data_IF_264940068010
#
_entry.id   IF_264940068010
#
_cell.length_a   1.000
_cell.length_b   1.000
_cell.length_c   1.000
_cell.angle_alpha   90.00
_cell.angle_beta   90.00
_cell.angle_gamma   90.00
#
_symmetry.space_group_name_H-M   'P 1'
#
loop_
_entity.id
_entity.type
_entity.pdbx_description
1 polymer ?
#
# COMPACT_ATOMS: atom_id res chain seq x y z
N UNK A 1 -28.77 21.07 23.52
CA UNK A 1 -28.10 19.67 24.12
C UNK A 1 -27.79 19.06 22.98
N UNK A 2 -27.01 19.22 21.74
CA UNK A 2 -26.62 18.59 20.50
C UNK A 2 -25.44 18.27 20.10
N UNK A 3 -23.90 18.27 21.01
CA UNK A 3 -22.98 19.17 20.48
C UNK A 3 -21.44 18.40 21.50
N UNK A 4 -21.72 16.47 21.15
CA UNK A 4 -20.63 16.15 22.07
C UNK A 4 -20.62 14.59 21.64
N UNK A 5 -20.94 14.46 20.07
CA UNK A 5 -20.54 13.10 19.67
C UNK A 5 -19.65 13.34 18.69
N UNK A 6 -18.45 13.87 18.69
CA UNK A 6 -17.47 13.46 17.34
C UNK A 6 -16.41 13.42 18.23
N UNK A 7 -15.81 12.71 19.17
CA UNK A 7 -14.10 12.50 19.93
C UNK A 7 -14.37 10.83 19.79
N UNK A 8 -14.14 10.57 18.21
CA UNK A 8 -13.46 9.28 17.88
C UNK A 8 -13.57 9.02 16.23
N UNK A 9 -12.84 10.41 15.62
CA UNK A 9 -12.48 10.06 14.25
C UNK A 9 -11.59 8.84 14.10
N UNK A 10 -12.47 7.51 13.74
CA UNK A 10 -11.42 6.45 13.43
C UNK A 10 -10.75 6.92 12.93
N UNK A 11 -8.75 6.96 12.75
CA UNK A 11 -8.19 7.44 12.33
C UNK A 11 -7.88 5.76 11.69
N UNK A 12 -7.63 5.34 10.52
CA UNK A 12 -7.45 4.32 9.72
C UNK A 12 -6.70 4.15 8.27
N UNK A 13 -6.36 3.05 8.62
CA UNK A 13 -4.85 2.05 7.14
C UNK A 13 -5.95 2.67 5.65
N UNK A 14 -5.37 3.66 5.11
CA UNK A 14 -5.52 3.68 3.83
C UNK A 14 -4.60 2.77 3.31
N UNK A 15 -4.79 2.62 2.11
CA UNK A 15 -3.55 1.57 1.12
C UNK A 15 -2.20 2.48 0.59
N UNK A 16 -1.29 2.27 1.57
CA UNK A 16 -0.14 2.85 1.10
C UNK A 16 0.52 2.85 -0.15
N UNK A 17 1.22 2.65 -0.54
CA UNK A 17 2.72 2.95 -1.61
C UNK A 17 3.15 1.68 -1.25
N UNK A 18 3.31 0.92 -0.23
CA UNK A 18 4.14 -0.55 0.43
C UNK A 18 3.57 -1.41 -0.21
N UNK A 19 2.54 -1.11 -0.53
CA UNK A 19 1.53 -2.76 0.03
C UNK A 19 0.90 -2.92 -1.26
N UNK A 20 0.60 -4.47 -1.90
CA UNK A 20 -0.14 -4.74 -3.18
C UNK A 20 -1.41 -4.18 -3.83
N UNK A 21 -1.74 -3.24 -3.23
CA UNK A 21 -3.03 -2.53 -3.44
C UNK A 21 -2.83 -1.72 -4.37
N UNK A 22 -1.32 -0.79 -4.30
CA UNK A 22 -1.20 0.18 -5.25
C UNK A 22 -0.16 -0.95 -6.70
N UNK A 23 0.11 -1.74 -6.70
CA UNK A 23 0.34 -2.28 -8.03
C UNK A 23 -0.81 -2.02 -9.29
N UNK A 24 -0.52 -2.06 -10.42
CA UNK A 24 -1.12 -1.61 -11.77
C UNK A 24 -1.42 -3.24 -12.06
N UNK A 25 -1.24 -4.07 -11.95
CA UNK A 25 -2.24 -5.46 -11.94
C UNK A 25 -3.47 -5.31 -11.73
N UNK A 26 -3.17 -4.90 -10.05
CA UNK A 26 -4.36 -4.70 -9.37
C UNK A 26 -5.51 -3.82 -9.14
N UNK A 27 -5.16 -2.86 -9.34
CA UNK A 27 -5.78 -1.67 -9.27
C UNK A 27 -6.80 -1.83 -10.54
N UNK A 28 -8.01 -0.75 -10.79
CA UNK A 28 -9.03 -1.00 -11.94
C UNK A 28 -8.48 -0.64 -12.82
N UNK A 29 -8.84 -0.96 -13.77
CA UNK A 29 -8.47 -0.99 -15.22
C UNK A 29 -9.49 0.56 -15.45
N UNK A 30 -8.88 1.66 -15.54
CA UNK A 30 -9.95 2.78 -16.22
C UNK A 30 -9.81 2.91 -17.09
N UNK A 31 -8.94 2.36 -18.28
CA UNK A 31 -8.19 2.87 -19.61
C UNK A 31 -9.19 2.46 -20.34
N UNK A 32 -11.03 2.78 -21.46
CA UNK A 32 -11.39 2.40 -22.47
C UNK A 32 -10.75 2.22 -23.84
N UNK A 33 -9.50 3.06 -23.68
CA UNK A 33 -8.53 2.51 -25.42
C UNK A 33 -7.61 1.25 -25.11
N UNK A 34 -8.30 0.13 -26.19
CA UNK A 34 -6.63 0.01 -26.13
C UNK A 34 -5.62 0.37 -26.84
N UNK A 35 -4.52 1.04 -26.25
CA UNK A 35 -4.05 1.39 -27.11
C UNK A 35 -3.30 0.37 -27.26
N UNK A 36 -2.67 0.77 -28.73
CA UNK A 36 -1.91 -0.17 -29.47
C UNK A 36 -0.44 0.01 -28.98
N UNK A 37 0.29 0.68 -27.94
CA UNK A 37 1.50 0.68 -27.48
C UNK A 37 1.34 -0.15 -26.62
N UNK A 38 2.80 -0.77 -26.24
CA UNK A 38 3.00 -1.72 -25.86
C UNK A 38 3.81 -1.59 -24.47
N UNK A 39 4.10 -0.60 -24.54
CA UNK A 39 4.92 0.36 -23.10
C UNK A 39 4.31 1.56 -22.55
N UNK A 40 4.16 1.63 -21.34
CA UNK A 40 3.75 2.86 -20.21
C UNK A 40 4.91 2.62 -19.14
N UNK A 41 4.78 4.34 -18.56
CA UNK A 41 5.75 4.82 -17.81
C UNK A 41 4.58 5.15 -16.78
N UNK A 42 5.12 5.48 -15.43
CA UNK A 42 3.89 6.51 -14.35
C UNK A 42 4.80 6.44 -13.52
N UNK A 43 4.70 8.28 -13.23
CA UNK A 43 6.07 8.54 -12.39
C UNK A 43 4.30 9.32 -11.12
N UNK A 44 4.38 8.58 -9.62
CA UNK A 44 3.11 9.05 -8.71
C UNK A 44 3.46 10.11 -7.64
N UNK A 45 3.11 10.69 -6.95
CA UNK A 45 3.52 10.94 -6.20
C UNK A 45 2.29 11.10 -4.92
N UNK A 46 2.34 10.23 -3.81
CA UNK A 46 1.50 10.27 -2.69
C UNK A 46 1.55 10.88 -1.15
N UNK A 47 0.67 11.20 -0.87
CA UNK A 47 0.33 12.29 0.55
C UNK A 47 -0.84 11.58 1.49
N UNK A 48 -0.29 11.06 2.39
CA UNK A 48 -1.10 10.42 3.66
C UNK A 48 -0.67 11.41 5.35
N UNK A 49 -1.72 10.93 6.26
CA UNK A 49 -1.67 11.35 6.96
C UNK A 49 -1.54 9.88 8.02
N UNK A 50 -0.38 9.16 8.77
CA UNK A 50 0.09 8.20 9.78
C UNK A 50 -0.91 8.61 11.07
N UNK A 51 -0.58 7.29 11.51
CA UNK A 51 -0.65 7.10 12.98
C UNK A 51 0.44 8.18 13.77
N UNK A 52 0.01 8.56 14.76
CA UNK A 52 0.87 9.05 15.92
C UNK A 52 1.55 9.93 15.29
N UNK A 53 0.75 11.36 14.79
CA UNK A 53 1.12 12.01 13.97
C UNK A 53 1.96 12.05 12.81
N UNK A 54 2.28 11.54 12.10
CA UNK A 54 3.28 10.58 11.42
C UNK A 54 2.87 11.24 9.84
N UNK A 55 3.19 12.21 8.73
CA UNK A 55 2.91 12.61 7.63
C UNK A 55 4.01 11.81 6.65
N UNK A 56 3.14 11.34 6.11
CA UNK A 56 3.96 10.45 4.75
C UNK A 56 3.70 10.68 3.67
N UNK A 57 4.69 11.03 2.98
CA UNK A 57 4.89 11.38 1.17
C UNK A 57 5.78 10.39 0.37
N UNK A 58 4.81 9.23 -0.39
CA UNK A 58 5.42 8.69 -1.45
C UNK A 58 5.84 9.01 -2.70
N UNK A 59 6.77 8.85 -2.95
CA UNK A 59 7.13 8.60 -4.63
C UNK A 59 7.02 7.21 -5.77
N UNK A 60 6.92 7.17 -6.53
CA UNK A 60 7.24 6.12 -7.11
C UNK A 60 7.40 5.84 -8.59
N UNK A 61 8.05 4.94 -9.31
CA UNK A 61 8.19 5.04 -10.69
C UNK A 61 8.25 3.76 -11.12
N UNK A 62 6.91 3.74 -11.98
CA UNK A 62 6.52 2.03 -12.53
C UNK A 62 6.80 1.86 -13.68
N UNK A 63 6.92 1.11 -14.55
CA UNK A 63 7.24 0.60 -16.04
C UNK A 63 6.33 -0.68 -16.64
N UNK A 64 5.59 -0.48 -17.58
CA UNK A 64 4.69 -1.46 -17.96
C UNK A 64 4.71 -1.89 -19.25
N UNK A 65 5.19 -3.29 -19.15
CA UNK A 65 5.34 -3.68 -20.72
C UNK A 65 4.03 -5.08 -21.16
N UNK A 66 3.72 -5.03 -21.78
CA UNK A 66 2.82 -6.03 -22.97
C UNK A 66 3.73 -6.53 -23.76
N UNK A 67 4.08 -8.24 -23.48
CA UNK A 67 5.78 -8.90 -24.22
C UNK A 67 4.30 -9.45 -25.10
N UNK A 68 3.23 -10.43 -24.90
CA UNK A 68 2.62 -10.24 -26.31
C UNK A 68 1.44 -10.07 -25.66
N UNK A 69 0.04 -10.55 -26.61
CA UNK A 69 -1.16 -10.50 -26.59
C UNK A 69 -1.36 -11.02 -25.25
N UNK A 70 -1.04 -11.61 -24.46
CA UNK A 70 -1.48 -12.56 -23.20
C UNK A 70 -0.33 -12.22 -22.01
N UNK A 71 0.63 -11.73 -22.33
CA UNK A 71 1.34 -11.89 -21.34
C UNK A 71 2.44 -9.95 -20.99
N UNK A 72 1.95 -9.87 -19.67
CA UNK A 72 2.75 -8.56 -19.46
C UNK A 72 3.75 -8.64 -18.01
N UNK A 73 4.62 -7.49 -18.33
CA UNK A 73 5.73 -7.12 -16.98
C UNK A 73 5.07 -5.85 -16.25
N UNK A 74 5.43 -5.55 -15.27
CA UNK A 74 4.64 -4.07 -14.54
C UNK A 74 6.31 -4.28 -13.60
N UNK A 75 7.51 -3.46 -13.06
CA UNK A 75 8.40 -3.14 -12.28
C UNK A 75 8.02 -1.75 -11.83
N UNK A 76 7.91 -1.91 -10.38
CA UNK A 76 7.63 -0.54 -9.78
C UNK A 76 8.31 -0.58 -8.73
N UNK A 77 9.20 0.83 -8.81
CA UNK A 77 10.20 1.39 -7.49
C UNK A 77 9.77 2.24 -6.77
N UNK A 78 9.69 2.25 -5.22
CA UNK A 78 8.99 2.69 -4.38
C UNK A 78 10.18 3.78 -3.23
N UNK A 79 10.12 4.87 -2.78
CA UNK A 79 10.56 5.61 -2.01
C UNK A 79 9.45 6.65 -1.27
N UNK A 80 9.81 6.56 0.20
CA UNK A 80 9.19 6.90 1.32
C UNK A 80 9.78 7.81 2.51
N UNK A 81 8.60 8.93 2.41
CA UNK A 81 9.59 10.33 3.35
C UNK A 81 8.73 10.24 4.73
N UNK A 82 8.70 9.73 5.79
CA UNK A 82 7.99 9.90 6.62
C UNK A 82 8.39 10.92 8.00
N UNK A 83 7.67 12.15 8.72
CA UNK A 83 7.92 13.20 9.17
C UNK A 83 6.89 13.20 10.30
N UNK A 84 7.42 13.19 11.82
CA UNK A 84 6.37 13.37 12.40
C UNK A 84 7.60 13.79 14.19
N UNK A 85 6.81 13.86 15.04
CA UNK A 85 7.84 13.88 16.33
C UNK A 85 8.82 14.10 16.29
N UNK A 86 9.69 15.54 15.75
CA UNK A 86 10.75 15.38 15.63
C UNK A 86 11.21 14.87 14.64
N UNK A 87 11.04 13.41 14.01
CA UNK A 87 11.76 12.84 13.45
C UNK A 87 11.27 13.62 11.98
N UNK A 88 12.49 12.98 10.82
CA UNK A 88 12.30 12.74 9.50
C UNK A 88 13.47 11.78 8.75
N UNK A 89 12.52 10.92 8.05
CA UNK A 89 13.17 10.21 7.71
C UNK A 89 13.04 10.04 6.48
N UNK A 90 13.86 9.12 5.62
CA UNK A 90 13.49 9.39 3.48
C UNK A 90 14.41 7.62 3.39
N UNK A 91 14.12 7.38 2.67
CA UNK A 91 14.41 6.11 1.66
C UNK A 91 13.61 5.46 1.00
N UNK A 92 14.71 4.51 -0.07
CA UNK A 92 14.14 3.84 -1.34
C UNK A 92 13.39 2.96 -0.25
N UNK A 93 11.83 2.18 -0.81
CA UNK A 93 11.17 1.29 -0.03
C UNK A 93 11.31 0.26 -0.99
N UNK A 94 10.74 -0.19 -1.79
CA UNK A 94 10.46 -1.17 -2.41
C UNK A 94 10.82 -1.62 -3.74
N UNK A 95 11.17 -2.84 -4.33
CA UNK A 95 11.04 -2.71 -5.85
C UNK A 95 9.95 -4.10 -5.89
N UNK A 96 8.64 -3.80 -7.24
CA UNK A 96 7.63 -5.00 -7.21
C UNK A 96 8.59 -5.28 -8.54
N UNK A 97 8.49 -6.30 -8.68
CA UNK A 97 8.29 -7.13 -10.06
C UNK A 97 6.89 -8.22 -10.19
N UNK A 98 6.23 -7.85 -10.93
CA UNK A 98 4.99 -8.71 -11.11
C UNK A 98 4.78 -8.88 -13.02
N UNK A 99 4.34 -10.39 -13.16
CA UNK A 99 4.11 -10.76 -14.34
C UNK A 99 2.15 -10.43 -14.46
N UNK A 100 1.55 -10.48 -15.60
CA UNK A 100 0.45 -10.92 -15.78
C UNK A 100 -0.32 -11.50 -16.68
N UNK A 101 -1.02 -12.40 -16.87
CA UNK A 101 -1.36 -13.36 -17.91
C UNK A 101 -3.12 -13.25 -17.81
N UNK A 102 -3.28 -12.70 -19.26
CA UNK A 102 -4.22 -12.67 -19.69
C UNK A 102 -5.10 -14.03 -19.98
N UNK A 103 -6.04 -15.13 -18.91
CA UNK A 103 -6.68 -16.09 -19.30
C UNK A 103 -7.81 -15.76 -20.60
N UNK A 104 -8.57 -14.91 -20.75
CA UNK A 104 -9.40 -14.62 -21.68
C UNK A 104 -9.94 -12.73 -21.47
N UNK A 105 -10.56 -12.33 -22.14
CA UNK A 105 -11.07 -10.85 -22.23
C UNK A 105 -11.55 -10.20 -20.92
N UNK A 106 -12.27 -11.16 -20.28
CA UNK A 106 -12.51 -10.82 -18.73
C UNK A 106 -11.48 -11.40 -17.28
N UNK A 107 -10.49 -11.75 -17.52
CA UNK A 107 -9.60 -12.69 -16.55
C UNK A 107 -7.95 -12.36 -16.53
N UNK A 108 -7.62 -12.01 -16.01
CA UNK A 108 -5.93 -11.66 -15.71
C UNK A 108 -5.16 -12.37 -13.99
N UNK A 109 -4.49 -13.12 -14.57
CA UNK A 109 -3.83 -13.68 -13.25
C UNK A 109 -2.58 -12.78 -13.21
N UNK A 110 -2.52 -12.53 -12.29
CA UNK A 110 -0.86 -11.43 -11.43
C UNK A 110 0.04 -12.54 -10.87
N UNK A 111 1.23 -12.89 -10.64
CA UNK A 111 2.19 -13.15 -10.20
C UNK A 111 3.23 -12.23 -10.09
N UNK A 112 3.92 -12.32 -8.85
CA UNK A 112 4.84 -11.23 -8.43
C UNK A 112 5.98 -10.91 -7.25
N UNK A 113 6.78 -10.67 -7.58
CA UNK A 113 7.86 -10.22 -5.86
C UNK A 113 7.59 -8.78 -5.38
N UNK A 114 7.87 -8.51 -4.10
CA UNK A 114 8.39 -7.31 -3.76
C UNK A 114 9.57 -7.38 -2.92
N UNK A 115 10.71 -6.89 -3.14
CA UNK A 115 12.17 -6.99 -2.98
C UNK A 115 12.40 -5.96 -2.39
N UNK A 116 12.46 -5.82 -0.56
CA UNK A 116 12.78 -5.23 0.00
C UNK A 116 13.84 -3.70 -0.60
N UNK A 117 14.27 -2.61 -0.55
CA UNK A 117 15.27 -2.10 -0.61
C UNK A 117 15.91 -1.48 0.50
N UNK A 118 15.28 -1.29 1.54
CA UNK A 118 16.01 -1.15 2.91
C UNK A 118 15.77 -2.65 3.95
N UNK A 119 16.34 -2.70 4.67
CA UNK A 119 16.30 -3.42 5.94
C UNK A 119 15.16 -3.40 7.13
N UNK A 120 14.23 -1.92 7.24
CA UNK A 120 13.52 -1.84 8.15
C UNK A 120 14.08 -1.73 9.26
N UNK A 121 14.95 -1.08 9.67
CA UNK A 121 15.64 -1.27 10.83
C UNK A 121 16.89 0.45 10.50
N UNK A 122 15.96 1.61 10.56
CA UNK A 122 16.47 2.66 10.98
C UNK A 122 17.01 3.30 12.05
N UNK A 123 18.12 3.69 11.92
CA UNK A 123 18.34 4.59 13.59
C UNK A 123 18.37 6.16 13.04
N UNK A 124 18.28 6.42 14.37
CA UNK A 124 18.24 7.77 14.37
C UNK A 124 19.05 8.25 15.94
N UNK A 125 19.87 8.89 15.49
CA UNK A 125 20.59 9.23 17.13
C UNK A 125 20.84 8.21 18.09
N UNK A 126 21.62 7.25 17.61
CA UNK A 126 21.87 5.57 17.95
C UNK A 126 20.98 5.04 18.61
N UNK A 127 20.04 5.40 17.98
CA UNK A 127 18.06 4.40 18.33
C UNK A 127 17.59 3.86 17.04
N UNK A 128 16.87 2.69 17.29
CA UNK A 128 16.36 2.06 15.95
C UNK A 128 14.86 2.80 16.01
N UNK A 129 14.50 3.07 14.96
CA UNK A 129 13.24 3.63 14.91
C UNK A 129 12.17 2.52 15.13
N UNK A 130 10.74 2.80 15.28
CA UNK A 130 9.82 2.10 15.03
C UNK A 130 9.40 1.67 13.73
N UNK A 131 8.51 1.04 13.12
CA UNK A 131 7.76 0.60 11.63
C UNK A 131 7.36 1.71 10.91
N UNK A 132 6.76 2.34 11.69
CA UNK A 132 6.47 4.21 11.39
C UNK A 132 7.31 4.87 10.23
N UNK A 133 8.57 4.82 10.51
CA UNK A 133 9.72 5.49 10.39
C UNK A 133 10.60 4.72 9.26
N UNK A 134 10.36 3.50 9.04
CA UNK A 134 10.87 2.71 8.09
C UNK A 134 10.26 2.82 6.76
N UNK A 135 11.47 2.87 5.39
CA UNK A 135 10.52 3.51 4.58
C UNK A 135 10.46 1.90 3.72
N UNK A 136 10.72 0.76 4.01
CA UNK A 136 10.58 -0.44 3.92
C UNK A 136 10.00 -1.07 4.83
N UNK A 137 8.99 -2.12 5.10
CA UNK A 137 8.80 -3.31 5.61
C UNK A 137 10.19 -4.55 5.95
N UNK A 138 11.16 -4.19 5.24
CA UNK A 138 12.04 -5.19 5.18
C UNK A 138 12.00 -6.58 4.26
N UNK A 139 10.46 -7.18 4.05
CA UNK A 139 10.30 -8.33 3.81
C UNK A 139 10.39 -8.40 2.38
N UNK A 140 10.86 -9.32 1.90
CA UNK A 140 10.67 -10.38 0.41
C UNK A 140 9.22 -11.01 0.93
N UNK A 141 8.08 -10.34 -0.57
CA UNK A 141 6.97 -10.99 -0.25
C UNK A 141 6.51 -11.16 -1.72
N UNK A 142 5.44 -12.41 -1.72
CA UNK A 142 5.02 -12.97 -2.88
C UNK A 142 3.87 -12.54 -2.74
N UNK A 143 3.78 -12.50 -4.25
CA UNK A 143 2.16 -11.92 -4.57
C UNK A 143 1.30 -12.63 -5.42
N UNK A 144 0.51 -12.59 -5.46
CA UNK A 144 -0.44 -13.66 -6.33
C UNK A 144 -1.53 -13.02 -6.29
N UNK A 145 -2.39 -12.50 -7.74
CA UNK A 145 -3.81 -12.38 -7.56
C UNK A 145 -4.31 -12.41 -9.14
N UNK A 146 -6.15 -12.18 -9.01
CA UNK A 146 -6.98 -12.32 -10.04
C UNK A 146 -7.98 -11.34 -10.03
N UNK A 147 -8.00 -10.57 -11.40
CA UNK A 147 -8.54 -9.83 -11.70
C UNK A 147 -9.88 -10.26 -12.20
N UNK A 148 -10.82 -9.83 -12.64
CA UNK A 148 -11.85 -10.53 -13.19
C UNK A 148 -12.79 -9.15 -13.46
N UNK A 149 -13.21 -9.09 -14.89
CA UNK A 149 -14.33 -8.07 -14.70
C UNK A 149 -15.97 -8.57 -15.45
N UNK A 150 -16.75 -8.46 -14.48
CA UNK A 150 -17.95 -9.02 -14.97
C UNK A 150 -19.25 -8.01 -15.35
N UNK A 151 -19.40 -8.03 -16.39
CA UNK A 151 -20.30 -6.53 -16.60
C UNK A 151 -19.65 -4.94 -16.59
N UNK A 152 -19.58 -4.23 -15.85
CA UNK A 152 -19.15 -3.13 -15.62
C UNK A 152 -17.95 -2.81 -14.45
N UNK A 153 -18.75 -4.39 -13.13
CA UNK A 153 -17.98 -4.53 -12.14
C UNK A 153 -16.36 -4.74 -12.14
N UNK A 154 -15.36 -4.40 -11.26
CA UNK A 154 -14.11 -4.83 -11.60
C UNK A 154 -13.49 -5.80 -9.99
N UNK A 155 -13.50 -6.43 -10.09
CA UNK A 155 -13.50 -7.48 -9.31
C UNK A 155 -11.71 -8.37 -8.63
N UNK A 156 -11.28 -7.40 -7.96
CA UNK A 156 -10.25 -8.23 -7.89
C UNK A 156 -9.95 -8.93 -6.62
N UNK A 157 -8.98 -10.47 -6.46
CA UNK A 157 -8.86 -10.91 -4.98
C UNK A 157 -7.38 -11.54 -5.42
N UNK A 158 -6.52 -10.78 -4.15
CA UNK A 158 -4.81 -11.37 -3.93
C UNK A 158 -4.38 -11.32 -2.75
N UNK A 159 -3.14 -12.35 -2.84
CA UNK A 159 -2.66 -12.65 -2.02
C UNK A 159 -1.46 -11.78 -1.38
N UNK A 160 -0.75 -11.44 -0.65
CA UNK A 160 0.35 -11.05 -0.41
C UNK A 160 0.98 -11.87 0.92
N UNK A 161 2.36 -12.54 0.85
CA UNK A 161 2.42 -13.56 2.02
C UNK A 161 4.41 -13.15 2.19
N UNK A 162 4.49 -12.56 3.16
CA UNK A 162 6.05 -12.22 3.39
C UNK A 162 6.73 -14.15 3.36
N UNK A 163 8.28 -13.69 2.64
CA UNK A 163 8.94 -14.88 2.85
C UNK A 163 10.03 -14.88 2.58
N UNK A 164 10.33 -13.79 3.78
CA UNK A 164 11.81 -13.65 4.63
C UNK A 164 10.77 -12.30 5.74
N UNK A 165 11.47 -12.06 6.54
CA UNK A 165 11.39 -10.93 7.78
C UNK A 165 12.10 -9.94 7.82
N UNK A 166 11.72 -8.77 8.61
CA UNK A 166 12.53 -7.78 8.59
C UNK A 166 13.94 -8.07 9.75
N UNK A 167 14.82 -6.76 10.06
CA UNK A 167 15.75 -6.71 11.07
C UNK A 167 15.71 -5.73 12.00
N UNK A 168 14.08 -5.31 12.32
CA UNK A 168 14.12 -4.06 13.26
C UNK A 168 14.18 -4.50 14.81
N UNK A 169 14.79 -3.50 15.28
CA UNK A 169 15.16 -3.82 17.09
C UNK A 169 14.36 -2.78 17.89
N UNK A 170 13.51 -1.88 17.61
CA UNK A 170 13.12 -1.08 18.05
C UNK A 170 12.26 -1.92 19.23
N UNK A 171 12.39 -1.25 20.18
CA UNK A 171 11.94 -1.75 21.67
C UNK A 171 11.60 0.08 22.07
N UNK A 172 10.01 -0.24 22.46
CA UNK A 172 9.35 1.19 22.63
C UNK A 172 10.07 1.64 24.47
N UNK A 173 10.21 0.78 25.20
CA UNK A 173 10.41 0.93 26.58
C UNK A 173 12.04 1.71 26.38
N UNK A 174 12.76 1.51 25.27
CA UNK A 174 14.01 2.10 25.29
C UNK A 174 14.17 3.71 25.19
N UNK A 175 12.64 4.15 24.99
CA UNK A 175 13.36 5.47 24.51
C UNK A 175 12.49 6.22 26.08
N UNK A 176 13.22 7.53 26.43
CA UNK A 176 12.86 8.34 27.32
C UNK A 176 11.19 8.53 27.61
N UNK A 177 11.11 8.66 29.23
CA UNK A 177 9.54 8.47 29.55
C UNK A 177 9.01 10.18 29.16
N UNK A 178 7.98 9.89 28.47
CA UNK A 178 7.36 11.05 27.60
C UNK A 178 7.18 11.29 26.57
N UNK A 179 8.20 10.55 25.92
CA UNK A 179 8.81 9.97 24.48
C UNK A 179 7.35 9.51 23.78
N UNK A 180 7.18 10.36 22.68
CA UNK A 180 5.63 10.04 21.70
C UNK A 180 5.76 8.74 21.34
N UNK A 181 6.89 8.04 21.09
CA UNK A 181 7.65 6.66 20.73
C UNK A 181 7.46 5.75 21.77
N UNK A 182 7.30 5.86 23.11
CA UNK A 182 6.37 4.68 23.93
C UNK A 182 5.24 4.04 23.66
N UNK A 183 4.36 5.31 23.03
CA UNK A 183 2.93 4.98 22.72
C UNK A 183 2.91 4.03 20.82
N UNK A 184 4.20 3.44 20.27
CA UNK A 184 4.44 3.04 19.91
C UNK A 184 4.45 1.39 20.00
N UNK A 185 3.68 0.18 19.52
CA UNK A 185 4.20 -1.27 19.56
C UNK A 185 6.12 -1.35 19.53
N UNK A 186 6.48 -2.63 20.11
CA UNK A 186 7.54 -2.92 20.19
C UNK A 186 7.49 -4.10 18.93
N UNK A 187 9.10 -3.91 17.83
CA UNK A 187 9.11 -4.43 16.86
C UNK A 187 10.44 -5.39 16.86
N UNK A 188 10.78 -5.15 18.25
CA UNK A 188 12.39 -5.55 17.39
C UNK A 188 11.95 -7.51 17.20
N UNK A 189 12.76 -7.90 15.93
CA UNK A 189 12.97 -8.96 15.44
C UNK A 189 11.28 -9.29 14.98
N UNK A 190 10.52 -8.30 14.39
CA UNK A 190 9.15 -8.41 14.02
C UNK A 190 8.82 -9.05 12.80
N UNK A 191 7.82 -9.42 13.00
CA UNK A 191 7.29 -10.70 11.92
C UNK A 191 5.99 -10.59 11.85
N UNK A 192 5.77 -10.53 10.13
CA UNK A 192 4.75 -9.79 9.66
C UNK A 192 3.46 -10.90 9.12
N UNK A 193 2.34 -11.18 9.77
CA UNK A 193 1.85 -11.85 8.69
C UNK A 193 1.40 -11.51 7.44
N UNK A 194 0.43 -12.34 7.08
CA UNK A 194 -0.12 -12.40 5.14
C UNK A 194 -1.01 -11.38 4.85
N UNK A 195 -1.18 -10.68 3.92
CA UNK A 195 -2.61 -10.09 3.69
C UNK A 195 -3.61 -11.00 2.78
N UNK A 196 -4.86 -11.00 2.56
CA UNK A 196 -5.43 -11.30 1.53
C UNK A 196 -6.46 -9.86 1.01
N UNK A 197 -6.19 -9.73 -0.06
CA UNK A 197 -6.81 -8.21 -0.49
C UNK A 197 -8.18 -8.81 -1.45
N UNK A 198 -9.64 -8.31 -1.10
CA UNK A 198 -10.00 -7.87 -1.96
C UNK A 198 -11.09 -6.74 -2.70
N UNK A 199 -10.87 -6.84 -4.05
CA UNK A 199 -11.74 -5.01 -4.55
C UNK A 199 -12.83 -5.49 -5.33
N UNK A 200 -13.62 -4.44 -4.78
CA UNK A 200 -15.13 -4.01 -5.92
C UNK A 200 -14.52 -2.92 -6.36
N UNK A 201 -15.01 -2.62 -7.67
CA UNK A 201 -15.16 -1.10 -8.33
C UNK A 201 -15.94 -0.90 -9.50
N UNK A 202 -16.40 -0.10 -9.67
CA UNK A 202 -17.44 0.53 -10.96
C UNK A 202 -16.60 2.06 -11.28
N UNK A 203 -16.80 1.65 -12.99
CA UNK A 203 -16.12 2.78 -13.49
C UNK A 203 -17.37 3.25 -14.32
N UNK A 204 -17.48 4.80 -14.13
CA UNK A 204 -18.41 5.60 -14.87
C UNK A 204 -17.52 6.36 -15.98
N UNK A 205 -18.32 6.39 -16.89
CA UNK A 205 -17.38 6.92 -18.05
C UNK A 205 -17.73 8.14 -18.62
N UNK A 206 -17.45 9.30 -18.12
CA UNK A 206 -18.05 11.21 -18.62
C UNK A 206 -17.50 11.45 -19.86
N UNK A 207 -18.02 11.58 -20.81
CA UNK A 207 -17.45 11.80 -22.02
C UNK A 207 -16.38 10.64 -22.82
N UNK A 208 -15.49 11.18 -23.30
CA UNK A 208 -14.48 10.28 -23.60
C UNK A 208 -13.04 10.62 -23.25
N UNK A 209 -12.95 11.51 -22.21
CA UNK A 209 -11.54 11.41 -21.33
C UNK A 209 -11.91 11.53 -20.13
N UNK A 210 -12.52 11.27 -19.50
CA UNK A 210 -12.84 11.61 -17.87
C UNK A 210 -13.51 10.40 -17.63
N UNK A 211 -13.09 9.38 -16.58
CA UNK A 211 -13.49 8.28 -16.20
C UNK A 211 -13.32 8.44 -14.51
N UNK A 212 -14.49 8.09 -13.35
CA UNK A 212 -14.68 8.04 -12.03
C UNK A 212 -14.76 6.81 -11.69
N UNK A 213 -13.96 6.02 -11.28
CA UNK A 213 -13.85 4.67 -10.57
C UNK A 213 -14.01 4.73 -9.31
N UNK A 214 -15.39 4.77 -8.37
CA UNK A 214 -15.78 4.53 -6.98
C UNK A 214 -15.16 2.72 -6.51
N UNK A 215 -14.45 2.39 -5.61
CA UNK A 215 -14.26 0.95 -5.42
C UNK A 215 -14.22 1.06 -3.77
N UNK A 216 -14.69 -0.37 -3.17
CA UNK A 216 -14.12 -0.91 -2.10
C UNK A 216 -13.28 -1.46 -1.66
N UNK A 217 -12.49 -1.63 -0.89
CA UNK A 217 -11.22 -2.87 -0.59
C UNK A 217 -11.02 -2.92 0.47
N UNK A 218 -11.74 -4.39 1.30
CA UNK A 218 -11.15 -4.94 2.48
C UNK A 218 -10.08 -5.98 2.14
N UNK A 219 -9.49 -5.85 3.24
CA UNK A 219 -7.91 -6.59 3.24
C UNK A 219 -7.88 -6.91 4.67
N UNK A 220 -7.56 -8.12 4.39
CA UNK A 220 -7.85 -8.97 5.79
C UNK A 220 -6.53 -9.68 6.46
N UNK A 221 -5.70 -9.14 7.12
CA UNK A 221 -4.71 -9.25 7.93
C UNK A 221 -4.86 -10.81 8.56
N UNK A 222 -3.70 -12.14 8.59
CA UNK A 222 -4.29 -13.37 8.41
C UNK A 222 -3.90 -13.72 10.36
N UNK A 223 -2.81 -13.29 10.75
CA UNK A 223 -2.46 -14.02 11.73
C UNK A 223 -2.25 -12.29 12.54
N UNK A 224 -1.88 -12.32 14.06
CA UNK A 224 -1.64 -11.07 14.74
C UNK A 224 0.43 -11.65 14.19
N UNK A 225 0.49 -10.19 13.93
CA UNK A 225 2.17 -10.01 13.76
C UNK A 225 2.45 -10.36 15.16
N UNK A 226 4.05 -10.74 15.21
CA UNK A 226 4.89 -11.09 16.56
C UNK A 226 6.16 -10.24 16.83
N UNK A 227 6.38 -10.00 17.78
CA UNK A 227 7.92 -9.45 17.89
C UNK A 227 8.77 -10.23 18.79
N UNK A 228 9.77 -10.40 19.03
CA UNK A 228 10.85 -10.26 20.03
C UNK A 228 10.83 -10.11 21.24
N UNK A 229 10.54 -10.24 22.59
CA UNK A 229 10.57 -9.37 23.60
C UNK A 229 12.24 -9.52 24.11
N UNK A 230 12.53 -8.85 25.41
CA UNK A 230 14.04 -8.32 25.68
C UNK A 230 13.84 -9.75 26.55
N UNK A 231 13.54 -10.23 27.04
CA UNK A 231 13.64 -11.83 27.64
C UNK A 231 14.10 -13.45 26.30
N UNK A 232 13.38 -12.53 25.37
CA UNK A 232 14.04 -13.44 23.88
C UNK A 232 12.52 -14.53 23.54
N UNK A 233 11.56 -14.46 24.72
CA UNK A 233 10.08 -14.78 24.01
C UNK A 233 9.63 -14.40 22.96
N UNK A 234 8.63 -14.46 21.58
CA UNK A 234 8.04 -14.59 21.45
C UNK A 234 6.56 -14.10 21.46
N UNK A 235 6.22 -12.78 20.72
CA UNK A 235 5.06 -12.13 21.66
C UNK A 235 4.36 -11.87 20.93
N UNK A 236 2.83 -11.87 20.93
CA UNK A 236 2.00 -11.72 19.71
C UNK A 236 1.71 -10.35 19.77
N UNK A 237 1.19 -9.36 18.76
CA UNK A 237 1.08 -7.99 19.30
C UNK A 237 -0.64 -8.23 18.55
N UNK A 238 -1.10 -8.52 20.04
CA UNK A 238 -2.54 -8.38 19.81
C UNK A 238 -3.09 -7.45 19.30
N UNK A 239 -4.86 -7.88 18.06
CA UNK A 239 -5.24 -7.00 17.92
C UNK A 239 -4.73 -6.52 16.23
N UNK A 240 -3.56 -7.13 15.93
CA UNK A 240 -3.03 -6.52 14.48
C UNK A 240 -3.57 -7.38 13.39
N UNK A 241 -4.16 -8.95 13.90
CA UNK A 241 -4.78 -9.77 12.72
C UNK A 241 -5.71 -9.10 12.88
N UNK A 242 -6.86 -9.11 11.53
CA UNK A 242 -8.14 -8.57 11.62
C UNK A 242 -8.49 -7.66 10.12
N UNK A 243 -9.73 -7.09 10.43
CA UNK A 243 -10.14 -6.76 8.03
C UNK A 243 -9.66 -5.02 8.55
N UNK A 244 -9.28 -4.69 7.65
CA UNK A 244 -9.21 -3.44 7.44
C UNK A 244 -9.98 -3.06 6.02
N UNK A 245 -11.29 -2.34 6.11
CA UNK A 245 -11.91 -2.00 4.98
C UNK A 245 -11.86 -0.54 3.88
N UNK A 246 -11.20 0.17 3.21
CA UNK A 246 -10.82 0.93 2.58
C UNK A 246 -12.13 1.63 1.61
N UNK A 247 -12.33 2.83 1.35
CA UNK A 247 -13.39 3.41 0.14
C UNK A 247 -12.02 4.38 -0.44
N UNK A 248 -12.15 4.08 -2.33
CA UNK A 248 -11.43 4.47 -2.82
C UNK A 248 -12.26 5.17 -4.01
N UNK A 249 -11.83 5.81 -4.41
CA UNK A 249 -12.08 6.93 -5.70
C UNK A 249 -11.25 7.33 -6.63
N UNK A 250 -10.95 6.31 -7.88
CA UNK A 250 -10.10 6.77 -8.76
C UNK A 250 -10.49 7.64 -9.79
N UNK A 251 -9.99 8.82 -10.10
CA UNK A 251 -10.20 9.93 -11.44
C UNK A 251 -9.07 9.78 -12.58
N UNK A 252 -9.63 9.85 -13.55
CA UNK A 252 -8.81 9.48 -14.76
C UNK A 252 -8.79 10.25 -16.13
N UNK A 253 -8.03 11.41 -15.78
CA UNK A 253 -8.41 12.12 -17.05
C UNK A 253 -7.42 11.97 -18.33
N UNK A 254 -7.73 11.11 -19.52
CA UNK A 254 -6.96 11.27 -21.02
C UNK A 254 -6.70 12.78 -20.99
N UNK A 255 -5.47 12.99 -21.22
CA UNK A 255 -4.87 14.13 -22.42
C UNK A 255 -5.13 14.34 -23.39
N UNK A 256 -4.24 13.03 -24.11
CA UNK A 256 -3.99 12.23 -25.59
C UNK A 256 -4.22 11.19 -24.72
N UNK A 257 -3.92 10.46 -26.41
CA UNK A 257 -3.67 9.01 -26.60
C UNK A 257 -2.71 8.61 -25.89
N UNK A 258 -1.66 9.13 -25.82
CA UNK A 258 -0.53 8.65 -25.15
C UNK A 258 -0.50 9.33 -23.58
N UNK A 259 -0.89 10.18 -23.02
CA UNK A 259 -0.61 10.85 -22.16
C UNK A 259 -1.93 11.02 -20.76
N UNK A 260 -1.87 10.49 -20.15
CA UNK A 260 -3.39 10.69 -18.77
C UNK A 260 -2.62 11.41 -17.54
N UNK A 261 -3.44 11.48 -16.67
CA UNK A 261 -3.66 11.58 -15.06
C UNK A 261 -4.37 11.07 -14.31
N UNK A 262 -3.92 10.75 -13.27
CA UNK A 262 -4.81 9.81 -12.09
C UNK A 262 -4.50 10.49 -10.93
N UNK A 263 -6.09 10.87 -10.30
CA UNK A 263 -5.69 10.74 -8.69
C UNK A 263 -6.58 9.64 -8.20
N UNK A 264 -6.35 9.40 -7.33
CA UNK A 264 -6.77 8.13 -6.06
C UNK A 264 -7.12 8.73 -4.99
N UNK A 265 -7.94 8.98 -4.09
CA UNK A 265 -8.13 9.05 -3.15
C UNK A 265 -8.91 8.27 -2.32
N UNK A 266 -8.01 7.82 -1.27
CA UNK A 266 -8.74 6.46 -0.58
C UNK A 266 -8.63 6.66 1.25
N UNK A 267 -9.80 6.41 1.91
CA UNK A 267 -9.74 5.90 3.30
C UNK A 267 -10.35 4.95 4.54
N UNK A 268 -10.06 4.95 5.44
CA UNK A 268 -10.39 3.36 5.48
C UNK A 268 -11.86 3.75 6.46
N UNK A 269 -12.54 2.47 6.50
CA UNK A 269 -14.15 2.77 7.01
C UNK A 269 -13.83 1.51 8.54
N UNK A 270 -13.32 0.90 8.48
CA UNK A 270 -12.66 -0.11 9.21
C UNK A 270 -11.45 -0.29 9.41
N UNK A 271 -10.86 -0.57 10.57
CA UNK A 271 -9.57 -0.87 10.66
C UNK A 271 -8.72 -1.62 12.11
N UNK A 272 -8.20 -2.43 11.67
CA UNK A 272 -7.75 -3.45 13.03
C UNK A 272 -7.07 -2.58 14.15
N UNK A 273 -7.37 -3.17 15.40
CA UNK A 273 -7.00 -2.61 16.59
C UNK A 273 -5.37 -1.94 16.91
N UNK A 274 -4.72 -2.96 16.26
CA UNK A 274 -3.07 -2.87 16.33
C UNK A 274 -2.61 -2.53 14.75
N UNK A 275 -1.45 -1.96 14.51
CA UNK A 275 -0.71 -1.58 13.13
C UNK A 275 0.16 -1.22 13.34
N UNK A 276 1.18 -2.39 13.75
CA UNK A 276 2.82 -2.37 13.85
C UNK A 276 3.62 -2.45 12.59
N UNK A 277 2.99 -2.67 11.62
CA UNK A 277 3.65 -2.38 10.24
C UNK A 277 3.96 -1.17 9.76
N UNK A 278 3.23 -0.06 10.23
CA UNK A 278 3.92 1.22 9.92
C UNK A 278 2.70 1.76 8.74
N UNK A 279 2.14 0.80 8.05
CA UNK A 279 1.37 1.14 6.82
C UNK A 279 0.12 2.27 6.95
N UNK A 280 -0.10 2.36 8.35
CA UNK A 280 -1.57 3.19 8.42
C UNK A 280 -1.27 4.92 7.92
N UNK A 281 -2.50 4.39 7.06
CA UNK A 281 -2.66 6.13 6.57
C UNK A 281 -4.44 6.51 7.41
N UNK A 282 -4.74 7.88 7.57
CA UNK A 282 -6.03 8.47 8.16
C UNK A 282 -6.56 8.29 7.02
N UNK A 283 -5.81 8.85 5.46
CA UNK A 283 -5.72 9.05 4.61
C UNK A 283 -5.14 9.18 3.36
N UNK A 284 -5.47 8.82 2.73
CA UNK A 284 -4.24 8.52 1.22
C UNK A 284 -4.60 9.76 -0.11
N UNK A 285 -3.82 10.22 -0.24
CA UNK A 285 -4.26 11.15 -1.85
C UNK A 285 -2.82 11.11 -2.87
N UNK A 286 -2.91 10.22 -3.95
CA UNK A 286 -1.81 9.89 -4.93
C UNK A 286 -2.63 10.77 -6.30
N UNK A 287 -1.41 11.13 -6.57
CA UNK A 287 -1.64 11.45 -7.87
C UNK A 287 -0.47 11.38 -9.14
N UNK A 288 -0.73 10.67 -10.07
CA UNK A 288 -0.02 9.77 -11.08
C UNK A 288 -0.26 10.69 -12.81
N UNK A 289 0.55 10.67 -13.18
CA UNK A 289 1.07 10.84 -14.62
C UNK A 289 1.63 9.34 -15.25
N UNK A 290 0.75 9.15 -16.57
CA UNK A 290 0.96 8.11 -17.17
C UNK A 290 1.45 8.92 -18.42
N UNK A 291 2.30 8.03 -19.07
CA UNK A 291 2.99 7.94 -20.33
C UNK A 291 2.86 6.63 -21.04
N UNK A 292 2.77 6.47 -22.81
CA UNK A 292 2.59 5.55 -23.32
C UNK A 292 2.99 6.07 -24.26
N UNK A 293 4.07 4.69 -25.17
CA UNK A 293 4.78 4.61 -26.51
C UNK A 293 5.13 3.44 -27.21
#
# INVERSE_FOLDING_TARGET
MLFMLAKNILIGQGCSDAGICTLDALKPNTSQAVSPEKNQIKMGLSYGAADHSITVLGQYLEYNRQLTGKWGLDVKTTALSQRGNDISAFGMSDLFVNTHFAVNRAAKLTLGVKVPLADGNRIADGRPLPMDYQSSLGTLDLIAGITWEIRRFQLVAALQQPLSQNQNTFFAEDYPVGSPLQSIASTNGFQRSGDVLLRVAYPFHIGQKLNITPGILPIYHLANDTYTAKNGAETAIEGSKGLTVNGNVYVDYAINDSNALQLNVGMPFVVRAARPDGLTRAYIANFEYRIRF
#
